data_IF_733611582169
#
_entry.id   IF_733611582169
#
_cell.length_a   1.000
_cell.length_b   1.000
_cell.length_c   1.000
_cell.angle_alpha   90.00
_cell.angle_beta   90.00
_cell.angle_gamma   90.00
#
_symmetry.space_group_name_H-M   'P 1'
#
loop_
_entity.id
_entity.type
_entity.pdbx_description
1 polymer ?
#
# COMPACT_ATOMS: atom_id res chain seq x y z
N UNK A 1 -3.88 1.49 50.40
CA UNK A 1 -3.40 0.33 50.93
C UNK A 1 -3.34 -0.19 49.76
N UNK A 2 -1.75 -0.46 49.40
CA UNK A 2 -1.10 -1.29 48.69
C UNK A 2 -1.23 -2.61 49.00
N UNK A 3 -1.80 -3.30 48.24
CA UNK A 3 -1.60 -5.03 47.77
C UNK A 3 -0.08 -5.37 47.66
N UNK A 4 0.58 -6.04 48.31
CA UNK A 4 2.17 -6.26 47.88
C UNK A 4 1.75 -8.39 47.60
N UNK A 5 0.93 -8.53 46.49
CA UNK A 5 1.59 -9.86 45.69
C UNK A 5 3.14 -9.97 45.24
N UNK A 6 3.82 -10.58 45.42
CA UNK A 6 3.88 -11.98 46.06
C UNK A 6 5.44 -12.59 45.45
N UNK A 7 6.91 -12.02 45.55
CA UNK A 7 7.76 -12.75 45.24
C UNK A 7 8.65 -14.08 46.09
N UNK A 8 7.44 -14.64 47.10
CA UNK A 8 8.07 -15.36 47.82
C UNK A 8 8.31 -16.67 47.01
N UNK A 9 6.92 -17.24 46.08
CA UNK A 9 6.80 -18.08 45.73
C UNK A 9 8.35 -18.45 44.74
N UNK A 10 8.46 -17.34 44.03
CA UNK A 10 9.53 -17.49 43.07
C UNK A 10 10.99 -17.64 43.73
N UNK A 11 11.04 -17.00 44.81
CA UNK A 11 12.52 -16.78 45.57
C UNK A 11 12.42 -18.07 46.27
N UNK A 12 11.95 -18.86 46.64
CA UNK A 12 11.81 -20.52 47.45
C UNK A 12 12.24 -21.24 46.56
N UNK A 13 11.42 -21.11 45.29
CA UNK A 13 12.02 -22.25 44.10
C UNK A 13 13.49 -21.80 43.48
N UNK A 14 14.11 -20.33 43.77
CA UNK A 14 15.34 -19.81 43.36
C UNK A 14 16.66 -20.70 44.19
N UNK A 15 15.66 -20.61 45.84
CA UNK A 15 17.04 -21.17 46.82
C UNK A 15 16.59 -22.63 46.36
N UNK A 16 15.69 -23.74 46.24
CA UNK A 16 15.41 -24.85 46.12
C UNK A 16 16.37 -25.22 45.01
N UNK A 17 16.38 -24.49 44.30
CA UNK A 17 17.48 -24.74 43.13
C UNK A 17 19.01 -24.89 43.02
N UNK A 18 19.13 -24.12 44.25
CA UNK A 18 20.63 -23.64 44.66
C UNK A 18 21.45 -24.36 45.24
N UNK A 19 20.38 -25.16 46.89
CA UNK A 19 20.61 -26.27 47.33
C UNK A 19 20.86 -27.79 46.53
N UNK A 20 19.47 -27.97 45.59
CA UNK A 20 19.71 -28.87 45.04
C UNK A 20 21.59 -28.84 44.14
N UNK A 21 21.60 -27.85 43.42
CA UNK A 21 23.53 -27.32 42.77
C UNK A 21 24.59 -27.87 44.44
N UNK A 22 24.07 -27.31 45.00
CA UNK A 22 25.33 -27.13 46.19
C UNK A 22 25.86 -29.09 46.27
N UNK A 23 24.55 -29.68 46.39
CA UNK A 23 24.97 -31.26 47.00
C UNK A 23 26.25 -32.06 46.34
N UNK A 24 26.68 -31.73 45.10
CA UNK A 24 27.07 -32.52 44.22
C UNK A 24 28.73 -32.46 43.72
N UNK A 25 29.56 -32.46 44.99
CA UNK A 25 30.99 -32.75 45.09
C UNK A 25 31.80 -33.38 43.62
N UNK A 26 31.44 -33.49 42.64
CA UNK A 26 31.71 -33.88 41.59
C UNK A 26 32.45 -32.85 41.23
N UNK A 27 33.68 -33.17 40.87
CA UNK A 27 34.75 -32.30 40.07
C UNK A 27 34.10 -32.13 38.61
N UNK A 28 34.01 -30.70 38.43
CA UNK A 28 33.65 -30.11 37.16
C UNK A 28 34.75 -30.79 36.34
N UNK A 29 34.12 -31.45 34.96
CA UNK A 29 35.26 -31.45 34.11
C UNK A 29 36.15 -30.32 33.83
N UNK A 30 37.33 -30.03 33.79
CA UNK A 30 37.91 -29.03 33.96
C UNK A 30 37.70 -28.91 32.06
N UNK A 31 37.03 -27.31 32.62
CA UNK A 31 36.19 -26.41 31.60
C UNK A 31 36.76 -26.20 29.89
N UNK A 32 36.47 -27.52 29.06
CA UNK A 32 37.07 -27.27 27.81
C UNK A 32 36.82 -25.39 27.55
N UNK A 33 37.93 -25.40 27.29
CA UNK A 33 37.60 -23.65 26.42
C UNK A 33 36.35 -23.80 25.26
N UNK A 34 35.54 -23.93 25.28
CA UNK A 34 33.98 -23.53 24.62
C UNK A 34 34.11 -22.00 24.09
N UNK A 35 34.84 -22.13 22.68
CA UNK A 35 34.60 -20.84 22.47
C UNK A 35 33.07 -20.54 22.25
N UNK A 36 32.88 -19.21 22.97
CA UNK A 36 32.03 -18.69 23.48
C UNK A 36 30.63 -19.07 21.79
N UNK A 37 29.65 -19.64 22.00
CA UNK A 37 28.65 -19.57 20.86
C UNK A 37 28.31 -17.83 20.42
N UNK A 38 28.68 -17.90 19.05
CA UNK A 38 28.09 -16.33 18.76
C UNK A 38 26.66 -16.08 19.32
N UNK A 39 26.35 -14.79 19.71
CA UNK A 39 25.11 -14.35 20.61
C UNK A 39 24.59 -14.27 19.81
N UNK A 40 23.06 -14.62 19.76
CA UNK A 40 21.88 -14.86 18.56
C UNK A 40 22.01 -13.59 17.95
N UNK A 41 22.24 -12.34 18.51
CA UNK A 41 22.16 -11.34 18.23
C UNK A 41 23.03 -11.14 17.01
N UNK A 42 24.58 -11.35 16.96
CA UNK A 42 25.95 -11.67 16.25
C UNK A 42 25.30 -12.15 15.11
N UNK A 43 24.29 -14.03 15.19
CA UNK A 43 23.86 -14.46 14.01
C UNK A 43 23.00 -13.89 13.85
N UNK A 44 22.29 -12.60 13.98
CA UNK A 44 21.16 -12.06 12.95
C UNK A 44 21.63 -10.72 12.80
N UNK A 45 22.83 -10.11 12.89
CA UNK A 45 23.63 -9.42 12.31
C UNK A 45 24.12 -9.97 11.00
N UNK A 46 24.99 -11.00 11.20
CA UNK A 46 25.56 -12.05 9.67
C UNK A 46 24.72 -12.41 9.25
N UNK A 47 23.31 -12.95 9.44
CA UNK A 47 22.01 -13.17 8.65
C UNK A 47 21.34 -11.40 7.86
N UNK A 48 21.51 -10.74 8.46
CA UNK A 48 20.99 -9.53 8.13
C UNK A 48 22.26 -8.80 7.12
N UNK A 49 23.52 -9.21 7.13
CA UNK A 49 24.72 -8.53 6.12
C UNK A 49 24.76 -9.68 5.08
N UNK A 50 24.42 -11.13 5.31
CA UNK A 50 24.42 -11.92 4.17
C UNK A 50 23.53 -11.71 3.05
N UNK A 51 22.49 -10.71 3.27
CA UNK A 51 21.32 -10.32 1.99
C UNK A 51 21.32 -9.82 1.32
N UNK A 52 21.73 -9.82 0.01
CA UNK A 52 21.80 -8.68 -1.06
C UNK A 52 20.69 -7.91 -1.30
N UNK A 53 20.60 -6.85 -0.85
CA UNK A 53 19.48 -6.08 -0.63
C UNK A 53 19.73 -4.68 -1.84
N UNK A 54 19.04 -5.27 -2.76
CA UNK A 54 18.35 -3.98 -3.79
C UNK A 54 17.34 -3.39 -2.83
N UNK A 55 16.66 -2.68 -2.48
CA UNK A 55 16.08 -1.79 -1.03
C UNK A 55 14.69 -2.46 -1.95
N UNK A 56 14.11 -2.87 -0.71
CA UNK A 56 12.35 -3.27 -1.10
C UNK A 56 11.62 -2.30 -0.79
N UNK A 57 10.73 -2.13 -1.99
CA UNK A 57 9.18 -1.06 -1.56
C UNK A 57 8.11 -1.70 -1.81
N UNK A 58 7.15 -1.17 -1.16
CA UNK A 58 5.70 -2.02 -1.22
C UNK A 58 5.05 -1.09 -1.77
N UNK A 59 4.25 -1.41 -2.70
CA UNK A 59 3.52 -0.45 -3.62
C UNK A 59 1.75 -0.84 -3.76
N UNK A 60 0.71 -0.10 -3.28
CA UNK A 60 -0.44 -0.40 -3.59
C UNK A 60 -1.19 -0.02 -4.83
N UNK A 61 -1.73 -0.28 -5.86
CA UNK A 61 -2.59 -0.06 -6.79
C UNK A 61 -4.18 -0.41 -6.93
N UNK A 62 -4.31 0.90 -6.78
CA UNK A 62 -6.02 1.18 -7.03
C UNK A 62 -6.90 1.65 -7.83
N UNK A 63 -7.30 1.04 -8.87
CA UNK A 63 -7.77 2.45 -9.72
C UNK A 63 -9.23 3.12 -9.08
N UNK A 64 -9.26 4.18 -10.00
CA UNK A 64 -10.11 5.38 -9.65
C UNK A 64 -11.13 4.47 -8.89
N UNK A 65 -11.73 4.99 -7.74
CA UNK A 65 -12.85 4.76 -7.09
C UNK A 65 -13.64 3.47 -6.54
N UNK A 66 -11.90 2.64 -6.37
CA UNK A 66 -12.38 0.81 -5.71
C UNK A 66 -11.89 0.89 -4.40
N UNK A 67 -12.17 2.07 -3.71
CA UNK A 67 -11.99 1.74 -2.09
C UNK A 67 -10.53 1.98 -1.77
N UNK A 68 -9.32 2.59 -2.71
CA UNK A 68 -7.92 2.74 -2.23
C UNK A 68 -7.73 3.05 -0.76
N UNK A 69 -8.93 4.30 -0.39
CA UNK A 69 -8.69 4.90 0.73
C UNK A 69 -8.90 3.66 2.08
N UNK A 70 -9.64 3.54 1.86
CA UNK A 70 -10.04 2.90 3.40
C UNK A 70 -9.07 1.71 3.19
N UNK A 71 -8.55 1.00 2.17
CA UNK A 71 -7.67 -0.23 2.38
C UNK A 71 -6.32 0.62 2.28
N UNK A 72 -5.52 1.51 2.44
CA UNK A 72 -4.72 2.11 2.55
C UNK A 72 -4.79 2.22 4.11
N UNK A 73 -5.60 3.25 4.78
CA UNK A 73 -6.22 3.66 6.18
C UNK A 73 -6.24 2.42 6.92
N UNK A 74 -5.82 1.00 6.65
CA UNK A 74 -5.80 -0.21 7.29
C UNK A 74 -4.57 -1.27 6.76
N UNK A 75 -4.31 -0.69 5.81
CA UNK A 75 -2.34 -0.89 5.58
C UNK A 75 -1.66 0.18 6.55
N UNK A 76 -1.93 1.34 6.59
CA UNK A 76 -1.25 1.89 7.40
C UNK A 76 -1.47 1.88 8.71
N UNK A 77 -2.42 1.08 9.34
CA UNK A 77 -2.47 0.52 11.03
C UNK A 77 -2.03 -0.72 11.07
N UNK A 78 -0.93 -0.93 9.80
CA UNK A 78 -0.08 -1.99 10.26
C UNK A 78 1.18 -1.58 10.98
N UNK A 79 1.85 -2.74 11.76
CA UNK A 79 2.96 -2.71 12.48
C UNK A 79 3.94 -1.99 11.57
N UNK A 80 4.88 -1.18 12.50
CA UNK A 80 5.90 -0.46 11.68
C UNK A 80 5.62 -0.07 9.90
N UNK A 81 4.65 0.25 9.62
CA UNK A 81 4.48 0.69 7.98
C UNK A 81 4.01 2.33 8.31
N UNK A 82 4.74 2.38 7.35
CA UNK A 82 5.08 4.27 6.51
C UNK A 82 4.16 4.29 5.39
N UNK A 83 3.04 5.03 5.44
CA UNK A 83 1.98 4.94 4.29
C UNK A 83 2.19 6.52 3.62
N UNK A 84 2.97 6.30 2.41
CA UNK A 84 2.66 7.89 1.34
C UNK A 84 1.47 7.66 0.77
N UNK A 85 0.83 8.44 0.48
CA UNK A 85 -0.84 8.32 0.05
C UNK A 85 -0.55 9.14 -1.26
N UNK A 86 -1.47 8.66 -2.02
CA UNK A 86 -1.58 9.68 -3.80
C UNK A 86 -0.75 10.17 -4.32
N UNK A 87 0.72 9.23 -4.47
CA UNK A 87 1.37 9.60 -5.04
C UNK A 87 1.39 9.06 -6.82
N UNK A 88 2.12 10.11 -7.46
CA UNK A 88 2.49 9.71 -8.64
C UNK A 88 3.48 11.23 -8.99
N UNK A 89 4.53 10.61 -9.34
CA UNK A 89 5.31 11.79 -9.60
C UNK A 89 4.75 12.31 -10.87
N UNK A 90 4.48 12.33 -11.74
CA UNK A 90 4.23 12.30 -13.10
C UNK A 90 3.13 13.36 -13.63
N UNK A 91 2.74 12.96 -12.16
CA UNK A 91 0.92 14.20 -12.53
C UNK A 91 0.73 15.38 -12.48
N UNK A 92 -0.03 16.11 -13.69
CA UNK A 92 -0.03 17.37 -13.76
C UNK A 92 -1.50 17.61 -13.11
N UNK A 93 -2.46 16.72 -12.56
CA UNK A 93 -3.65 16.87 -12.09
C UNK A 93 -4.17 18.03 -11.24
N UNK A 94 -3.37 18.51 -10.42
CA UNK A 94 -3.47 19.32 -9.13
C UNK A 94 -1.84 20.42 -9.58
N UNK A 95 -1.67 20.87 -10.17
CA UNK A 95 -0.82 21.72 -10.86
C UNK A 95 -1.38 23.20 -11.12
N UNK A 96 -1.74 23.85 -11.03
CA UNK A 96 -2.21 25.40 -11.15
C UNK A 96 -1.27 25.96 -12.79
N UNK A 97 -2.29 25.86 -13.86
CA UNK A 97 -1.50 26.09 -15.38
C UNK A 97 -1.52 27.62 -15.47
N UNK A 98 -2.24 28.60 -14.09
CA UNK A 98 -2.12 29.73 -14.23
C UNK A 98 -1.00 30.47 -14.30
N UNK A 99 -0.91 30.20 -13.13
CA UNK A 99 0.11 30.99 -11.73
C UNK A 99 0.97 29.83 -11.00
N UNK A 100 2.76 30.24 -10.97
CA UNK A 100 3.27 29.32 -9.67
C UNK A 100 2.43 28.98 -8.47
N UNK A 101 3.08 28.08 -7.50
CA UNK A 101 2.53 27.93 -6.73
C UNK A 101 3.49 27.76 -5.41
N UNK A 102 3.46 28.73 -4.37
CA UNK A 102 4.62 28.76 -3.70
C UNK A 102 4.70 26.75 -3.00
N UNK A 103 5.68 26.80 -2.78
CA UNK A 103 5.84 25.15 -2.17
C UNK A 103 7.22 24.88 -2.13
N UNK A 104 8.07 25.38 -0.69
CA UNK A 104 9.55 26.01 -0.53
C UNK A 104 10.14 24.28 -0.23
N UNK A 105 9.40 24.00 -0.23
CA UNK A 105 9.60 22.09 0.18
C UNK A 105 9.46 21.06 -0.68
N UNK A 106 8.80 21.37 -1.51
CA UNK A 106 8.11 20.33 -3.08
C UNK A 106 9.43 21.00 -4.52
N UNK A 107 10.44 19.93 -3.66
CA UNK A 107 11.32 20.20 -5.22
C UNK A 107 10.67 19.68 -6.28
N UNK A 108 10.09 18.67 -6.28
CA UNK A 108 9.67 18.50 -7.75
C UNK A 108 8.14 19.38 -8.64
N UNK A 109 7.51 19.70 -7.55
CA UNK A 109 6.62 21.13 -8.00
C UNK A 109 7.56 22.11 -8.04
N UNK A 110 8.40 22.50 -7.78
CA UNK A 110 9.67 23.58 -8.35
C UNK A 110 10.08 23.38 -9.64
N UNK A 111 10.74 21.79 -9.82
CA UNK A 111 10.87 21.81 -11.38
C UNK A 111 10.24 21.93 -12.08
N UNK A 112 8.77 22.01 -12.25
CA UNK A 112 7.80 21.88 -13.07
C UNK A 112 7.56 23.25 -13.42
N UNK A 113 7.79 24.24 -12.41
CA UNK A 113 7.17 25.56 -12.18
C UNK A 113 8.71 26.28 -13.09
N UNK A 114 9.69 26.33 -12.95
CA UNK A 114 10.77 26.70 -13.72
C UNK A 114 10.62 27.03 -15.23
N UNK A 115 11.11 28.30 -15.78
CA UNK A 115 10.51 28.94 -16.81
C UNK A 115 11.15 27.87 -17.68
N UNK A 116 12.54 27.24 -17.45
CA UNK A 116 12.99 26.11 -18.50
C UNK A 116 12.82 24.81 -18.19
N UNK A 117 11.48 24.32 -18.99
CA UNK A 117 11.31 22.84 -18.68
C UNK A 117 12.37 21.75 -18.71
N UNK A 118 11.35 20.98 -17.56
CA UNK A 118 13.01 19.27 -17.73
C UNK A 118 12.13 18.76 -18.45
N UNK A 119 12.77 17.12 -18.61
CA UNK A 119 12.24 16.69 -19.06
C UNK A 119 11.98 15.52 -18.02
N UNK A 120 10.66 14.95 -18.11
CA UNK A 120 9.95 14.01 -17.06
C UNK A 120 10.72 12.92 -16.96
N UNK A 121 11.76 11.95 -17.34
CA UNK A 121 12.82 11.23 -17.02
C UNK A 121 13.67 12.15 -15.83
N UNK A 122 13.90 13.05 -15.96
CA UNK A 122 14.47 14.26 -14.42
C UNK A 122 14.00 13.74 -13.29
N UNK A 123 12.44 14.38 -13.52
CA UNK A 123 11.51 14.53 -12.16
C UNK A 123 11.18 13.14 -11.96
N UNK A 124 11.64 11.90 -12.95
CA UNK A 124 11.48 10.30 -12.34
C UNK A 124 12.66 9.99 -11.77
N UNK A 125 14.09 10.85 -11.65
CA UNK A 125 15.29 10.19 -11.20
C UNK A 125 15.43 10.87 -9.52
N UNK A 126 14.97 12.63 -9.50
CA UNK A 126 14.57 12.93 -8.57
C UNK A 126 13.87 12.30 -7.56
N UNK A 127 12.75 11.93 -8.10
CA UNK A 127 11.65 10.80 -6.91
C UNK A 127 12.47 9.76 -6.61
N UNK A 128 12.64 9.40 -7.51
CA UNK A 128 12.95 7.54 -7.19
C UNK A 128 14.49 8.16 -6.22
N UNK A 129 15.06 8.62 -6.59
CA UNK A 129 16.94 9.04 -5.46
C UNK A 129 15.67 9.40 -4.03
N UNK A 130 14.85 10.13 -3.65
CA UNK A 130 14.44 10.64 -2.57
C UNK A 130 13.55 9.60 -2.12
N UNK A 131 12.84 8.30 -2.89
CA UNK A 131 11.65 7.47 -2.13
C UNK A 131 13.24 6.64 -1.72
N UNK A 132 14.06 6.33 -2.69
CA UNK A 132 15.05 5.16 -1.94
C UNK A 132 16.03 5.69 -0.86
N UNK A 133 15.95 6.99 -0.81
CA UNK A 133 16.93 7.48 0.73
C UNK A 133 15.84 7.29 1.73
N UNK A 134 14.50 7.69 1.23
CA UNK A 134 13.55 7.34 2.39
C UNK A 134 13.26 6.21 2.92
N UNK A 135 13.61 4.97 2.18
CA UNK A 135 13.58 3.66 2.69
C UNK A 135 14.19 3.37 3.27
N UNK A 136 15.54 3.46 2.77
CA UNK A 136 16.91 3.35 3.67
C UNK A 136 16.86 3.44 4.89
N UNK A 137 16.45 5.32 5.28
CA UNK A 137 16.39 5.27 6.61
C UNK A 137 15.35 4.72 7.06
N UNK A 138 13.90 4.38 7.26
CA UNK A 138 13.63 3.76 7.47
C UNK A 138 13.57 2.01 8.11
N UNK A 139 14.04 1.68 6.99
CA UNK A 139 14.63 0.52 7.16
C UNK A 139 15.89 0.38 8.12
N UNK A 140 16.93 1.51 8.02
CA UNK A 140 17.75 1.57 9.32
C UNK A 140 16.33 1.48 10.82
N UNK A 141 15.23 1.77 10.97
CA UNK A 141 14.63 1.75 12.11
C UNK A 141 13.61 0.49 12.08
N UNK A 142 13.68 -0.72 11.03
CA UNK A 142 12.70 -1.37 11.18
C UNK A 142 11.43 -1.36 10.87
N UNK A 143 11.50 -0.18 9.86
CA UNK A 143 9.89 0.36 9.34
C UNK A 143 10.44 -0.35 7.74
N UNK A 144 8.92 -0.13 7.04
CA UNK A 144 8.52 -0.59 6.08
C UNK A 144 7.70 0.51 5.55
N UNK A 145 8.13 0.94 3.95
CA UNK A 145 7.61 2.55 2.86
C UNK A 145 6.66 1.33 2.19
N UNK A 146 5.55 2.12 2.28
CA UNK A 146 4.34 1.94 1.79
C UNK A 146 3.99 2.96 0.46
N UNK A 147 4.17 2.75 -0.50
CA UNK A 147 3.62 3.88 -1.23
C UNK A 147 2.39 3.29 -2.51
N UNK A 148 0.99 4.13 -1.95
CA UNK A 148 -0.08 4.30 -1.86
C UNK A 148 -0.15 4.99 -3.89
N UNK A 149 -0.35 4.44 -5.14
CA UNK A 149 -0.37 4.96 -6.34
C UNK A 149 -1.64 5.63 -6.81
N UNK A 150 -1.29 7.13 -7.64
CA UNK A 150 -2.94 7.53 -7.62
C UNK A 150 -2.52 7.32 -9.03
N UNK A 151 -3.39 5.89 -9.12
CA UNK A 151 -3.79 6.06 -10.56
C UNK A 151 -5.12 6.47 -11.70
N UNK A 152 -5.75 7.46 -10.41
CA UNK A 152 -6.92 8.64 -11.04
C UNK A 152 -5.59 9.32 -12.12
N UNK A 153 -4.70 9.66 -11.88
CA UNK A 153 -3.82 10.94 -12.54
C UNK A 153 -3.06 10.65 -13.09
N UNK A 154 -2.97 9.14 -13.61
CA UNK A 154 -1.99 8.63 -14.81
C UNK A 154 -3.42 7.84 -15.38
N UNK A 155 -4.12 7.43 -14.91
CA UNK A 155 -5.27 6.79 -16.05
C UNK A 155 -6.53 7.57 -16.29
N UNK A 156 -6.79 8.16 -15.64
CA UNK A 156 -8.28 9.25 -15.56
C UNK A 156 -8.19 10.50 -15.58
N UNK A 157 -7.50 10.69 -16.71
CA UNK A 157 -7.39 12.36 -17.20
C UNK A 157 -7.42 12.55 -18.71
N UNK A 158 -7.03 13.26 -19.23
CA UNK A 158 -7.13 13.69 -20.59
C UNK A 158 -5.93 13.28 -21.38
N UNK A 159 -4.30 12.74 -20.83
CA UNK A 159 -3.31 12.69 -21.30
C UNK A 159 -3.41 10.72 -21.47
N UNK A 160 -2.79 10.69 -22.23
CA UNK A 160 -3.48 9.25 -22.58
C UNK A 160 -2.35 8.47 -21.94
N UNK A 161 -2.46 7.41 -21.29
CA UNK A 161 -1.78 6.60 -20.23
C UNK A 161 -0.67 6.01 -20.52
N UNK A 162 -0.59 5.53 -21.79
CA UNK A 162 0.31 4.66 -22.48
C UNK A 162 1.83 5.42 -22.95
N UNK A 163 1.62 7.25 -22.64
CA UNK A 163 2.41 7.77 -22.92
C UNK A 163 3.72 8.19 -22.28
N UNK A 164 3.23 7.48 -20.94
CA UNK A 164 4.01 7.53 -19.75
C UNK A 164 4.40 6.46 -18.64
N UNK A 165 5.51 6.24 -18.40
CA UNK A 165 5.67 5.12 -17.36
C UNK A 165 4.12 5.17 -16.46
N UNK A 166 4.81 4.19 -15.81
CA UNK A 166 3.22 3.92 -14.20
C UNK A 166 4.13 4.16 -13.20
N UNK A 167 3.91 4.49 -11.94
CA UNK A 167 4.83 4.32 -10.92
C UNK A 167 5.51 3.16 -10.52
N UNK A 168 4.75 2.09 -10.85
CA UNK A 168 5.79 1.02 -10.69
C UNK A 168 6.64 0.72 -11.44
N UNK A 169 6.49 1.00 -12.78
CA UNK A 169 7.72 0.78 -13.64
C UNK A 169 8.77 1.78 -14.16
N UNK A 170 8.55 3.33 -13.09
CA UNK A 170 9.69 4.64 -12.48
C UNK A 170 10.19 3.72 -11.53
N UNK A 171 9.84 3.09 -9.97
CA UNK A 171 10.69 2.49 -9.37
C UNK A 171 11.18 1.37 -9.86
N UNK A 172 10.52 0.10 -10.66
CA UNK A 172 11.14 -1.11 -10.82
C UNK A 172 12.99 -1.27 -11.35
N UNK A 173 14.03 -0.37 -11.77
CA UNK A 173 14.60 -0.43 -11.99
C UNK A 173 15.76 -0.43 -11.21
N UNK A 174 15.18 0.37 -9.43
CA UNK A 174 16.60 0.41 -8.28
C UNK A 174 15.37 -0.53 -7.26
N UNK A 175 14.58 -0.89 -6.98
CA UNK A 175 14.00 -1.65 -6.07
C UNK A 175 13.44 -2.92 -6.45
N UNK A 176 13.51 -4.10 -5.29
CA UNK A 176 12.84 -4.98 -5.61
C UNK A 176 11.03 -4.59 -4.78
N UNK A 177 10.05 -4.80 -5.82
CA UNK A 177 9.06 -4.18 -5.57
C UNK A 177 7.80 -5.06 -4.81
N UNK A 178 7.43 -5.44 -3.89
CA UNK A 178 6.13 -5.83 -3.15
C UNK A 178 4.84 -5.18 -3.56
N UNK A 179 4.04 -5.77 -4.49
CA UNK A 179 2.72 -4.95 -4.67
C UNK A 179 2.04 -6.04 -5.17
N UNK A 180 0.49 -5.22 -4.38
CA UNK A 180 -1.00 -5.83 -4.82
C UNK A 180 -1.50 -4.80 -5.54
N UNK A 181 -2.82 -5.33 -6.20
CA UNK A 181 -3.86 -4.79 -6.95
C UNK A 181 -5.32 -4.55 -6.02
N UNK A 182 -5.76 -3.55 -6.50
CA UNK A 182 -7.60 -4.37 -5.68
C UNK A 182 -8.33 -3.16 -6.95
N UNK A 183 -9.07 -3.66 -6.85
CA UNK A 183 -10.42 -3.78 -8.09
C UNK A 183 -11.93 -3.80 -7.11
N UNK A 184 -12.26 -2.87 -8.27
CA UNK A 184 -13.89 -3.01 -7.54
C UNK A 184 -14.87 -3.47 -9.06
N UNK A 185 -16.71 -3.99 -8.33
CA UNK A 185 -17.06 -3.88 -9.75
C UNK A 185 -17.17 -2.48 -10.49
N UNK A 186 -16.55 -2.64 -11.60
CA UNK A 186 -16.69 -1.97 -12.88
C UNK A 186 -17.70 -0.53 -13.26
N UNK A 187 -18.92 -1.34 -12.52
CA UNK A 187 -20.24 -0.12 -12.53
C UNK A 187 -20.51 0.33 -11.18
N UNK A 188 -19.69 0.33 -10.20
CA UNK A 188 -19.63 0.76 -8.29
C UNK A 188 -18.36 1.89 -8.75
N UNK A 189 -17.18 1.43 -9.29
CA UNK A 189 -16.62 2.15 -9.63
C UNK A 189 -16.37 3.44 -10.43
N UNK A 190 -17.50 3.12 -11.78
CA UNK A 190 -17.96 4.08 -12.74
C UNK A 190 -18.80 5.43 -12.35
N UNK A 191 -20.09 4.43 -11.75
CA UNK A 191 -21.06 5.55 -11.04
C UNK A 191 -20.12 6.28 -9.99
N UNK A 192 -19.05 5.78 -8.90
CA UNK A 192 -18.68 6.40 -7.86
C UNK A 192 -17.64 7.83 -8.53
N UNK A 193 -16.85 7.38 -9.84
CA UNK A 193 -16.08 8.46 -10.74
C UNK A 193 -17.31 9.53 -11.40
N UNK A 194 -18.17 9.18 -11.94
CA UNK A 194 -19.63 10.16 -12.20
C UNK A 194 -20.07 11.18 -11.32
N UNK A 195 -20.09 10.64 -10.44
CA UNK A 195 -20.47 11.30 -9.06
C UNK A 195 -19.58 12.56 -8.61
N UNK A 196 -18.29 12.11 -8.31
CA UNK A 196 -17.10 13.04 -8.16
C UNK A 196 -17.51 14.12 -9.39
N UNK A 197 -17.88 13.78 -10.51
CA UNK A 197 -17.72 14.76 -11.71
C UNK A 197 -16.20 14.56 -12.39
N UNK A 198 -15.42 13.53 -11.80
CA UNK A 198 -14.22 12.99 -12.19
C UNK A 198 -14.17 12.17 -13.83
N UNK A 199 -15.32 12.19 -14.14
CA UNK A 199 -15.44 10.99 -15.60
C UNK A 199 -15.14 12.43 -16.74
N UNK A 200 -15.25 13.79 -16.04
CA UNK A 200 -15.00 14.73 -17.37
C UNK A 200 -13.51 14.91 -17.96
N UNK A 201 -12.70 14.09 -16.74
CA UNK A 201 -11.17 14.61 -16.95
C UNK A 201 -10.97 13.26 -17.93
N UNK A 202 -11.81 12.66 -18.43
CA UNK A 202 -11.27 11.73 -19.28
C UNK A 202 -11.52 12.26 -21.10
N UNK A 203 -11.16 11.91 -22.04
CA UNK A 203 -11.43 11.78 -23.43
C UNK A 203 -11.52 10.84 -24.15
N UNK A 204 -12.53 10.34 -24.75
CA UNK A 204 -14.29 10.68 -24.78
C UNK A 204 -14.46 10.47 -23.14
N UNK A 205 -15.74 11.20 -23.11
CA UNK A 205 -16.25 10.77 -21.69
C UNK A 205 -17.60 9.84 -21.76
N UNK A 206 -16.65 8.57 -22.57
CA UNK A 206 -17.77 7.26 -22.65
C UNK A 206 -17.16 6.31 -21.77
N UNK A 207 -18.93 5.26 -21.70
CA UNK A 207 -18.11 4.41 -20.98
C UNK A 207 -17.13 2.93 -21.55
N UNK A 208 -17.02 3.06 -23.00
CA UNK A 208 -15.70 2.41 -23.69
C UNK A 208 -14.47 3.12 -23.54
N UNK A 209 -14.33 4.61 -23.51
CA UNK A 209 -12.95 4.75 -22.96
C UNK A 209 -13.00 4.86 -21.48
N UNK A 210 -13.79 4.71 -20.61
CA UNK A 210 -13.19 4.27 -19.27
C UNK A 210 -13.08 2.61 -18.75
N UNK A 211 -13.58 1.80 -19.60
CA UNK A 211 -13.24 0.49 -19.81
C UNK A 211 -12.16 0.21 -20.57
N UNK A 212 -11.36 0.64 -21.36
CA UNK A 212 -9.94 0.66 -22.10
C UNK A 212 -9.31 1.21 -21.17
N UNK A 213 -9.52 2.26 -20.15
CA UNK A 213 -8.11 3.05 -19.43
C UNK A 213 -8.22 1.97 -18.31
N UNK A 214 -9.79 2.18 -17.51
CA UNK A 214 -9.20 -0.05 -16.73
C UNK A 214 -8.45 -0.88 -17.02
N UNK A 215 -8.94 -1.16 -18.38
CA UNK A 215 -8.14 -2.62 -18.64
C UNK A 215 -6.77 -2.52 -18.85
N UNK A 216 -6.04 -0.97 -19.22
CA UNK A 216 -4.71 -0.63 -19.37
C UNK A 216 -3.94 -0.46 -17.78
N UNK A 217 -4.44 -0.03 -17.00
CA UNK A 217 -4.45 -0.18 -15.33
C UNK A 217 -4.32 -1.73 -15.40
N UNK A 218 -4.97 -2.57 -16.09
CA UNK A 218 -5.03 -4.05 -15.27
C UNK A 218 -3.89 -4.73 -16.04
N UNK A 219 -3.56 -4.34 -17.24
CA UNK A 219 -2.14 -4.77 -17.65
C UNK A 219 -1.36 -4.27 -17.73
N UNK A 220 -1.32 -3.37 -16.88
CA UNK A 220 0.19 -2.85 -16.21
C UNK A 220 0.66 -3.71 -14.95
N UNK A 221 -0.40 -4.54 -14.41
CA UNK A 221 -0.13 -4.93 -12.89
C UNK A 221 -0.66 -6.62 -13.30
N UNK A 222 -0.90 -7.09 -14.69
CA UNK A 222 -1.20 -8.09 -14.68
C UNK A 222 -0.43 -9.24 -13.86
N UNK A 223 0.75 -9.26 -13.68
CA UNK A 223 1.31 -9.97 -12.90
C UNK A 223 1.60 -9.98 -11.17
N UNK A 224 0.73 -9.64 -10.62
CA UNK A 224 0.42 -9.37 -9.02
C UNK A 224 -0.90 -9.71 -8.90
N UNK A 225 -0.71 -10.01 -7.61
CA UNK A 225 -1.93 -10.41 -7.00
C UNK A 225 -3.24 -9.08 -6.60
N UNK A 226 -4.13 -9.50 -7.56
CA UNK A 226 -5.50 -8.84 -7.04
C UNK A 226 -6.18 -8.95 -5.98
N UNK A 227 -6.89 -8.02 -5.41
CA UNK A 227 -7.63 -8.13 -3.97
C UNK A 227 -9.15 -7.43 -4.24
N UNK A 228 -10.51 -8.12 -4.84
CA UNK A 228 -11.53 -7.29 -4.94
C UNK A 228 -11.85 -6.66 -3.19
N UNK A 229 -12.43 -5.06 -3.58
CA UNK A 229 -13.08 -4.60 -2.94
C UNK A 229 -14.12 -4.78 -2.21
N UNK A 230 -14.77 -5.35 -2.71
CA UNK A 230 -16.12 -6.67 -2.25
C UNK A 230 -15.74 -7.76 -1.39
N UNK A 231 -14.71 -8.08 -1.31
CA UNK A 231 -14.22 -9.49 -0.62
C UNK A 231 -13.76 -8.38 0.51
N UNK A 232 -12.72 -7.49 0.27
CA UNK A 232 -12.19 -7.15 1.29
C UNK A 232 -13.68 -5.68 2.27
N UNK A 233 -14.63 -5.68 1.59
CA UNK A 233 -15.94 -5.53 2.88
C UNK A 233 -16.48 -6.45 3.22
N UNK A 234 -16.66 -7.41 2.60
CA UNK A 234 -17.62 -8.18 3.46
C UNK A 234 -16.68 -9.33 4.51
N UNK A 235 -15.42 -9.60 4.51
CA UNK A 235 -14.47 -9.87 5.27
C UNK A 235 -13.26 -9.47 5.40
N UNK A 236 -12.85 -8.44 6.34
CA UNK A 236 -11.92 -7.55 6.37
C UNK A 236 -10.29 -8.23 6.84
N UNK A 237 -10.38 -9.10 7.55
CA UNK A 237 -9.38 -9.58 8.30
C UNK A 237 -8.72 -10.40 7.70
N UNK A 238 -9.50 -11.52 6.97
CA UNK A 238 -8.54 -12.09 5.88
C UNK A 238 -7.96 -11.54 4.64
N UNK A 239 -9.07 -10.41 3.94
CA UNK A 239 -8.75 -9.90 3.03
C UNK A 239 -7.04 -9.01 3.53
N UNK A 240 -7.13 -7.93 4.70
CA UNK A 240 -5.87 -7.64 5.69
C UNK A 240 -4.74 -7.69 5.14
N UNK A 241 -4.81 -9.73 5.73
CA UNK A 241 -4.11 -10.45 6.19
C UNK A 241 -3.09 -10.76 4.15
N UNK A 242 -4.29 -11.15 3.59
CA UNK A 242 -3.92 -11.41 1.89
C UNK A 242 -2.76 -10.01 1.67
N UNK A 243 -3.59 -8.96 2.20
CA UNK A 243 -2.47 -7.17 1.52
C UNK A 243 -0.81 -7.41 2.25
N UNK A 244 -1.11 -7.91 3.82
CA UNK A 244 0.15 -7.80 4.41
C UNK A 244 1.04 -8.75 3.81
N UNK A 245 0.60 -10.31 4.04
CA UNK A 245 1.37 -11.22 2.96
C UNK A 245 2.00 -10.91 1.89
N UNK A 246 1.47 -10.24 0.63
CA UNK A 246 1.78 -10.01 -0.85
C UNK A 246 2.50 -8.94 -0.61
N UNK A 247 2.56 -8.19 0.38
CA UNK A 247 3.35 -6.72 0.67
C UNK A 247 4.54 -6.71 1.52
N UNK A 248 4.86 -8.22 2.31
CA UNK A 248 5.69 -8.49 3.56
C UNK A 248 5.53 -7.26 4.29
N UNK A 249 4.73 -7.30 5.34
CA UNK A 249 4.11 -6.42 6.48
C UNK A 249 3.99 -6.97 7.64
N UNK A 250 4.22 -7.00 8.69
CA UNK A 250 3.91 -7.44 9.79
C UNK A 250 2.06 -7.31 10.46
N UNK A 251 1.53 -8.66 10.95
CA UNK A 251 0.56 -8.65 11.40
C UNK A 251 -0.17 -7.74 12.71
N UNK A 252 -1.11 -7.60 13.13
CA UNK A 252 -1.32 -6.47 13.98
C UNK A 252 -3.44 -7.11 14.19
N UNK A 253 -3.73 -7.71 14.86
CA UNK A 253 -5.02 -7.80 15.18
C UNK A 253 -5.79 -6.30 15.46
N UNK A 254 -5.30 -5.79 15.90
CA UNK A 254 -5.40 -3.95 16.16
C UNK A 254 -5.80 -3.49 15.00
N UNK A 255 -5.12 -3.76 13.51
CA UNK A 255 -5.28 -2.71 12.84
C UNK A 255 -6.31 -2.34 12.17
N UNK A 256 -7.27 -3.51 12.02
CA UNK A 256 -8.79 -2.87 11.77
C UNK A 256 -9.68 -2.04 12.83
N UNK A 257 -9.21 -1.97 14.00
CA UNK A 257 -9.63 -0.62 15.11
C UNK A 257 -8.95 0.28 14.61
N UNK A 258 -7.48 0.31 14.47
CA UNK A 258 -6.96 2.28 14.64
C UNK A 258 -7.12 2.76 13.01
N UNK A 259 -7.72 1.83 12.10
CA UNK A 259 -7.41 2.29 10.97
C UNK A 259 -8.28 3.71 10.49
N UNK A 260 -9.73 4.09 11.40
CA UNK A 260 -10.12 5.31 11.42
C UNK A 260 -9.09 6.55 11.83
N UNK A 261 -8.06 6.13 12.96
CA UNK A 261 -7.09 7.25 13.21
C UNK A 261 -6.57 7.67 12.50
N UNK A 262 -6.26 6.85 11.29
CA UNK A 262 -5.04 7.04 10.32
C UNK A 262 -5.73 8.25 9.14
N UNK A 263 -4.94 9.25 9.17
CA UNK A 263 -5.01 10.58 8.14
C UNK A 263 -4.76 10.62 6.92
N UNK A 264 -4.94 10.10 5.45
CA UNK A 264 -4.23 9.76 4.40
C UNK A 264 -4.92 10.82 3.54
N UNK A 265 -4.14 11.69 2.14
CA UNK A 265 -4.75 12.71 1.52
C UNK A 265 -5.30 11.76 0.40
N UNK A 266 -6.04 11.64 0.12
CA UNK A 266 -7.74 11.08 -0.68
C UNK A 266 -8.48 10.55 -0.34
N UNK A 267 -9.12 11.27 1.44
CA UNK A 267 -10.53 11.29 2.20
C UNK A 267 -11.48 11.55 1.50
N UNK A 268 -11.45 11.57 -0.56
CA UNK A 268 -12.92 11.91 -0.99
C UNK A 268 -13.71 10.92 -1.06
N UNK A 269 -13.51 9.83 -0.19
CA UNK A 269 -14.35 8.10 -0.62
C UNK A 269 -14.88 8.36 0.78
N UNK A 270 -14.79 6.76 0.92
CA UNK A 270 -15.65 6.41 2.04
C UNK A 270 -15.39 7.07 3.37
N UNK A 271 -16.29 7.72 4.13
CA UNK A 271 -16.23 8.31 5.25
C UNK A 271 -17.02 7.13 6.37
N UNK A 272 -16.57 7.61 7.34
CA UNK A 272 -17.14 6.48 8.47
C UNK A 272 -16.30 5.41 9.63
N UNK A 273 -16.09 5.30 10.49
CA UNK A 273 -15.23 4.04 11.22
C UNK A 273 -15.33 2.74 11.16
N UNK A 274 -16.87 2.10 10.23
CA UNK A 274 -16.95 0.95 9.92
C UNK A 274 -16.52 0.29 8.83
N UNK A 275 -16.36 -0.94 8.07
CA UNK A 275 -16.14 -1.59 7.67
C UNK A 275 -17.17 -2.52 7.19
N UNK A 276 -17.75 -2.29 6.57
CA UNK A 276 -19.18 -3.29 5.94
C UNK A 276 -19.18 -3.07 4.49
N UNK A 277 -20.35 -3.86 3.83
CA UNK A 277 -20.69 -3.89 2.37
C UNK A 277 -21.42 -2.92 2.68
N UNK A 278 -21.64 -1.98 0.91
CA UNK A 278 -22.40 -0.66 1.07
C UNK A 278 -23.54 -1.74 -0.32
N UNK A 279 -24.82 -0.63 0.02
CA UNK A 279 -25.74 -0.79 -0.96
C UNK A 279 -25.72 -0.41 -2.13
N UNK A 280 -26.21 -1.54 -3.37
CA UNK A 280 -25.17 -1.09 -4.40
C UNK A 280 -26.08 0.07 -4.90
N UNK A 281 -25.35 1.09 -6.05
CA UNK A 281 -26.04 2.12 -6.60
C UNK A 281 -26.72 2.28 -7.18
N UNK A 282 -28.21 3.02 -7.32
CA UNK A 282 -29.27 2.84 -8.47
C UNK A 282 -28.22 3.64 -9.91
N UNK A 283 -28.51 3.23 -10.60
CA UNK A 283 -28.01 3.35 -12.26
C UNK A 283 -29.21 4.06 -12.66
N UNK A 284 -29.38 5.19 -13.32
CA UNK A 284 -30.16 5.77 -14.50
C UNK A 284 -30.04 4.77 -15.71
N UNK A 285 -31.59 4.70 -15.79
CA UNK A 285 -31.59 4.06 -17.44
C UNK A 285 -31.27 3.83 -18.76
N UNK A 286 -30.87 5.66 -19.17
CA UNK A 286 -30.02 5.41 -19.93
C UNK A 286 -28.34 5.04 -19.84
N UNK A 287 -28.04 5.37 -18.61
CA UNK A 287 -26.94 5.11 -18.21
C UNK A 287 -26.57 3.44 -18.52
N UNK A 288 -27.45 2.62 -17.80
CA UNK A 288 -27.52 1.58 -18.01
C UNK A 288 -27.92 0.74 -19.23
N UNK A 289 -28.63 1.15 -20.02
CA UNK A 289 -28.32 0.87 -22.03
C UNK A 289 -27.44 1.43 -21.84
N UNK A 290 -26.36 2.66 -21.88
CA UNK A 290 -24.85 3.02 -22.46
C UNK A 290 -24.45 1.85 -22.09
N UNK A 291 -24.25 1.09 -20.39
CA UNK A 291 -23.38 0.44 -19.91
C UNK A 291 -23.51 -1.21 -21.21
N UNK A 292 -24.66 -1.78 -21.02
CA UNK A 292 -25.40 -2.83 -21.48
C UNK A 292 -25.04 -2.60 -23.31
N UNK A 293 -25.02 -1.72 -24.07
CA UNK A 293 -24.51 -1.09 -25.41
C UNK A 293 -23.07 -1.26 -25.34
N UNK A 294 -22.15 -1.45 -24.47
CA UNK A 294 -20.74 -1.51 -24.49
C UNK A 294 -20.39 -2.63 -24.73
N UNK A 295 -19.46 -3.26 -25.42
CA UNK A 295 -18.86 -4.11 -25.65
C UNK A 295 -17.96 -4.16 -24.20
N UNK A 296 -17.34 -3.35 -24.63
CA UNK A 296 -15.75 -3.13 -23.89
C UNK A 296 -16.01 -3.51 -22.69
N UNK A 297 -16.82 -2.68 -22.20
CA UNK A 297 -17.30 -2.29 -20.81
C UNK A 297 -18.00 -4.11 -20.27
N UNK A 298 -18.39 -4.43 -20.76
CA UNK A 298 -18.99 -6.00 -20.85
C UNK A 298 -17.91 -7.25 -20.73
N UNK A 299 -16.87 -6.81 -21.48
CA UNK A 299 -15.94 -7.83 -21.18
C UNK A 299 -14.85 -6.92 -20.20
N UNK A 300 -14.57 -5.93 -19.86
CA UNK A 300 -14.06 -5.44 -18.61
C UNK A 300 -14.24 -6.12 -17.37
N UNK A 301 -15.86 -6.25 -17.45
CA UNK A 301 -16.71 -6.77 -15.91
C UNK A 301 -16.61 -8.38 -15.87
N UNK A 302 -16.49 -9.21 -17.06
CA UNK A 302 -16.81 -10.34 -17.11
C UNK A 302 -14.71 -10.67 -16.91
N UNK A 303 -13.69 -10.12 -17.58
CA UNK A 303 -12.90 -10.54 -16.98
C UNK A 303 -11.87 -10.45 -15.45
N UNK A 304 -13.01 -9.77 -15.02
CA UNK A 304 -12.94 -9.08 -13.22
C UNK A 304 -13.76 -10.12 -12.25
N UNK A 305 -14.58 -10.92 -13.37
CA UNK A 305 -15.57 -11.72 -12.26
C UNK A 305 -16.59 -11.36 -12.01
N UNK A 306 -17.19 -10.15 -12.60
CA UNK A 306 -18.41 -9.88 -12.32
C UNK A 306 -19.43 -10.03 -13.51
N UNK A 307 -19.79 -11.19 -13.37
CA UNK A 307 -20.89 -12.28 -14.47
C UNK A 307 -22.39 -11.58 -14.34
N UNK A 308 -22.73 -11.41 -12.97
CA UNK A 308 -24.53 -10.92 -12.80
C UNK A 308 -24.70 -10.04 -13.97
N UNK A 309 -25.93 -9.95 -13.83
CA UNK A 309 -26.56 -8.70 -15.09
C UNK A 309 -26.61 -7.50 -14.35
N UNK A 310 -26.12 -6.55 -15.36
CA UNK A 310 -26.46 -4.91 -15.31
C UNK A 310 -27.54 -4.75 -14.86
#
# INVERSE_FOLDING_TARGET
MQNRTGIGPLQSAIDEALDLLAGDPRPLPEAAVVEPLPSLLAQCQDLIAALPACPVIRTLHHFACTGGTLIAKCVAALPNTVLLSEIDPLSTLVIPQDRPVFAPTDVLLNMRQTTRPLPEEMLADVFVAAIGRLAARLADRGQHLVLRDHAHSHYCTHRDPSTRPSLRRILAPEFDIRAIVTVRDPVESYLSLRANGWHTHMAPQTPAEYARRYRLFLDDHRDLPVLKYEEFTQDPEPALRRIADALDLGWSDDALHLFPMMRLTGDSGRKGDSIAPRPRKPVAPALLDQLRDCPDFLSLRAGMGYEDTL
#
